data_IF_753271429110
#
_entry.id   IF_753271429110
#
_cell.length_a   1.000
_cell.length_b   1.000
_cell.length_c   1.000
_cell.angle_alpha   90.00
_cell.angle_beta   90.00
_cell.angle_gamma   90.00
#
_symmetry.space_group_name_H-M   'P 1'
#
loop_
_entity.id
_entity.type
_entity.pdbx_description
1 polymer ?
#
# COMPACT_ATOMS: atom_id res chain seq x y z
N UNK A 1 -8.99 -4.36 7.76
CA UNK A 1 -8.68 -4.43 6.30
C UNK A 1 -7.60 -4.54 6.07
N UNK A 2 -7.16 -4.95 5.03
CA UNK A 2 -4.97 -5.10 5.18
C UNK A 2 -4.19 -4.11 4.98
N UNK A 3 -3.48 -3.98 5.23
CA UNK A 3 -2.61 -2.48 5.58
C UNK A 3 -1.23 -2.99 5.09
N UNK A 4 -0.43 -1.88 3.87
CA UNK A 4 0.45 -2.26 3.49
C UNK A 4 1.36 -0.87 3.11
N UNK A 5 2.48 -1.04 3.79
CA UNK A 5 3.36 0.09 4.24
C UNK A 5 4.59 0.01 3.06
N UNK A 6 4.80 1.32 2.40
CA UNK A 6 5.95 1.25 1.74
C UNK A 6 7.39 1.84 2.75
N UNK A 7 8.31 1.24 2.11
CA UNK A 7 9.70 1.07 3.42
C UNK A 7 10.27 2.04 3.28
N UNK A 8 10.26 2.57 2.06
CA UNK A 8 11.16 4.43 1.86
C UNK A 8 10.58 5.11 2.71
N UNK A 9 9.24 5.57 2.03
CA UNK A 9 8.84 6.76 2.99
C UNK A 9 7.56 6.74 4.04
N UNK A 10 7.42 5.38 3.86
CA UNK A 10 6.55 4.95 5.19
C UNK A 10 5.06 5.17 5.04
N UNK A 11 4.17 5.41 3.74
CA UNK A 11 3.04 5.71 3.21
C UNK A 11 2.52 4.34 3.36
N UNK A 12 0.95 4.40 3.87
CA UNK A 12 0.29 2.90 4.34
C UNK A 12 -0.49 3.15 3.30
N UNK A 13 -0.88 2.08 2.18
CA UNK A 13 -2.10 1.77 1.58
C UNK A 13 -3.03 1.17 2.92
N UNK A 14 -4.03 1.76 2.65
CA UNK A 14 -5.44 1.02 3.58
C UNK A 14 -6.15 1.00 2.71
N UNK A 15 -6.55 -0.89 2.83
CA UNK A 15 -7.91 -1.43 1.47
C UNK A 15 -8.96 -0.69 2.28
N UNK A 16 -9.45 -0.24 3.52
CA UNK A 16 -10.55 0.73 3.66
C UNK A 16 -10.90 1.79 3.59
N UNK A 17 -9.53 2.26 2.81
CA UNK A 17 -9.60 4.12 1.89
C UNK A 17 -9.00 4.00 0.90
N UNK A 18 -8.37 3.10 0.00
CA UNK A 18 -8.26 2.42 -0.74
C UNK A 18 -6.73 3.71 -1.64
N UNK A 19 -6.57 4.60 -2.74
CA UNK A 19 -6.19 5.16 -3.16
C UNK A 19 -7.28 6.33 -3.84
N UNK A 20 -7.73 7.80 -3.83
CA UNK A 20 -8.59 7.75 -4.61
C UNK A 20 -7.89 8.78 -5.47
N UNK A 21 -6.57 9.15 -5.37
CA UNK A 21 -5.97 10.41 -6.00
C UNK A 21 -5.17 9.66 -7.22
N UNK A 22 -5.18 8.05 -6.99
CA UNK A 22 -4.38 7.47 -8.34
C UNK A 22 -5.77 6.65 -8.58
N UNK A 23 -7.00 7.30 -8.80
CA UNK A 23 -7.93 6.04 -9.05
C UNK A 23 -8.83 4.89 -8.64
N UNK A 24 -8.12 4.60 -7.14
CA UNK A 24 -8.25 3.54 -6.11
C UNK A 24 -8.80 3.90 -5.55
N UNK A 25 -10.50 3.87 -5.17
CA UNK A 25 -11.61 3.80 -4.73
C UNK A 25 -11.54 3.14 -2.94
N UNK A 26 -12.20 3.73 -2.47
CA UNK A 26 -12.42 2.99 -0.76
C UNK A 26 -12.80 1.40 -0.88
N UNK A 27 -12.35 0.34 -0.24
CA UNK A 27 -12.32 -0.91 -0.25
C UNK A 27 -11.76 -1.49 -1.44
N UNK A 28 -10.86 -0.95 -2.57
CA UNK A 28 -10.45 -1.65 -3.42
C UNK A 28 -9.14 -2.45 -2.66
N UNK A 29 -9.02 -3.72 -2.79
CA UNK A 29 -8.41 -4.98 -2.80
C UNK A 29 -6.77 -4.35 -3.16
N UNK A 30 -5.41 -4.48 -1.97
CA UNK A 30 -4.39 -4.52 -2.44
C UNK A 30 -3.63 -6.04 -3.70
N UNK A 31 -4.55 -6.96 -3.57
CA UNK A 31 -4.65 -7.99 -4.75
C UNK A 31 -5.10 -7.33 -6.17
N UNK A 32 -6.38 -6.52 -6.13
CA UNK A 32 -6.44 -5.69 -7.18
C UNK A 32 -5.74 -4.58 -7.68
N UNK A 33 -4.78 -3.94 -6.85
CA UNK A 33 -3.29 -3.24 -7.41
C UNK A 33 -2.82 -3.93 -8.36
N UNK A 34 -2.31 -3.43 -9.77
CA UNK A 34 -1.14 -3.61 -10.40
C UNK A 34 0.10 -3.39 -10.27
N UNK A 35 0.65 -4.50 -10.60
CA UNK A 35 2.55 -5.03 -10.34
C UNK A 35 2.86 -3.36 -10.06
N UNK A 36 2.79 -2.36 -11.29
CA UNK A 36 3.33 -1.35 -11.24
C UNK A 36 2.66 -0.18 -10.19
N UNK A 37 1.84 -0.59 -9.89
CA UNK A 37 1.19 0.62 -8.83
C UNK A 37 2.26 1.72 -8.29
N UNK A 38 2.72 2.81 -8.57
CA UNK A 38 3.47 3.61 -7.83
C UNK A 38 3.23 3.70 -6.27
N UNK A 39 4.28 3.68 -5.36
CA UNK A 39 4.28 4.68 -3.95
C UNK A 39 3.60 5.96 -4.49
N UNK A 40 1.99 6.48 -3.67
CA UNK A 40 1.86 7.76 -4.38
C UNK A 40 2.03 9.04 -3.65
N UNK A 41 3.25 8.55 -2.77
CA UNK A 41 3.84 10.21 -2.34
C UNK A 41 5.46 10.07 -2.63
N UNK A 42 6.10 8.76 -2.60
CA UNK A 42 7.22 9.21 -2.92
C UNK A 42 7.57 8.49 -4.57
N UNK A 43 6.91 7.62 -5.00
CA UNK A 43 7.18 7.40 -6.30
C UNK A 43 8.40 6.81 -6.80
N UNK A 44 9.00 6.23 -5.59
CA UNK A 44 10.15 5.79 -5.40
C UNK A 44 10.30 3.95 -5.68
N UNK A 45 9.17 3.47 -5.05
CA UNK A 45 8.81 2.50 -4.92
C UNK A 45 7.65 1.79 -5.66
N UNK A 46 7.37 0.50 -6.21
CA UNK A 46 6.49 0.33 -6.67
C UNK A 46 5.48 -1.20 -5.94
N UNK A 47 4.08 -1.42 -5.69
CA UNK A 47 3.80 -2.45 -4.86
C UNK A 47 4.15 -4.04 -4.20
N UNK A 48 5.22 -4.34 -5.53
CA UNK A 48 6.54 -5.69 -5.20
C UNK A 48 7.18 -5.33 -3.73
N UNK A 49 7.19 -3.92 -3.44
CA UNK A 49 8.28 -3.46 -2.13
C UNK A 49 7.22 -2.96 -1.25
N UNK A 50 6.27 -3.09 -0.87
CA UNK A 50 5.49 -2.79 -0.15
C UNK A 50 5.17 -3.71 0.82
N UNK A 51 4.94 -3.61 2.32
CA UNK A 51 5.13 -4.48 3.39
C UNK A 51 3.87 -4.47 3.93
N UNK A 52 3.58 -5.44 4.27
CA UNK A 52 2.33 -5.63 5.31
C UNK A 52 2.68 -5.77 6.47
N UNK A 53 1.34 -5.02 6.79
CA UNK A 53 1.33 -4.44 8.51
C UNK A 53 0.65 -5.52 8.99
N UNK A 54 1.17 -6.50 9.54
CA UNK A 54 0.28 -7.60 10.51
C UNK A 54 1.17 -6.93 11.47
N UNK A 55 0.43 -7.46 12.56
CA UNK A 55 1.25 -7.63 14.53
C UNK A 55 2.52 -8.49 13.81
N UNK A 56 2.73 -9.44 13.17
CA UNK A 56 4.03 -10.18 12.75
C UNK A 56 5.32 -8.47 12.99
N UNK A 57 4.69 -8.15 11.70
CA UNK A 57 6.04 -6.75 11.14
C UNK A 57 6.32 -5.92 11.93
N UNK A 58 5.07 -5.68 12.80
CA UNK A 58 5.55 -4.61 14.50
C UNK A 58 5.85 -5.39 15.57
N UNK A 59 6.61 -6.30 15.04
CA UNK A 59 7.51 -6.67 16.54
C UNK A 59 9.29 -7.24 16.15
N UNK A 60 9.44 -7.50 14.41
CA UNK A 60 10.79 -7.32 14.13
C UNK A 60 11.18 -6.19 14.67
#
# INVERSE_FOLDING_TARGET
>A
MAQYQCPDCGYIYDEAHGCPREGFAAGTRWASLPDDFPCPECFVREKPDFLPLTDAALRA
#
